data_IF_545699905119
#
_entry.id   IF_545699905119
#
_cell.length_a   1.000
_cell.length_b   1.000
_cell.length_c   1.000
_cell.angle_alpha   90.00
_cell.angle_beta   90.00
_cell.angle_gamma   90.00
#
_symmetry.space_group_name_H-M   'P 1'
#
loop_
_entity.id
_entity.type
_entity.pdbx_description
1 polymer ?
#
# COMPACT_ATOMS: atom_id res chain seq x y z
N UNK A 1 -16.00 3.24 8.48
CA UNK A 1 -17.24 3.39 7.31
C UNK A 1 -17.31 4.91 7.37
N UNK A 2 -17.69 6.29 7.87
CA UNK A 2 -17.88 7.35 7.71
C UNK A 2 -16.87 7.97 7.03
N UNK A 3 -15.38 8.22 7.22
CA UNK A 3 -14.38 8.16 6.26
C UNK A 3 -14.29 7.72 4.88
N UNK A 4 -14.50 6.53 4.60
CA UNK A 4 -14.75 5.85 3.35
C UNK A 4 -15.98 5.97 2.65
N UNK A 5 -17.02 6.41 3.28
CA UNK A 5 -18.45 7.50 2.14
C UNK A 5 -18.04 8.66 1.90
N UNK A 6 -17.04 9.51 2.61
CA UNK A 6 -16.49 10.43 2.37
C UNK A 6 -15.77 11.10 1.25
N UNK A 7 -14.72 10.06 1.43
CA UNK A 7 -13.74 10.37 0.51
C UNK A 7 -13.28 8.71 -0.14
N UNK A 8 -14.35 7.88 -0.20
CA UNK A 8 -13.88 6.89 -1.25
C UNK A 8 -12.91 5.78 -1.04
N UNK A 9 -12.23 5.83 0.20
CA UNK A 9 -11.33 4.85 0.79
C UNK A 9 -10.80 4.73 1.77
N UNK A 10 -10.96 3.79 2.29
CA UNK A 10 -10.19 3.49 3.97
C UNK A 10 -9.31 4.65 4.30
N UNK A 11 -8.99 4.85 5.82
CA UNK A 11 -8.61 5.38 6.39
C UNK A 11 -6.94 4.76 6.36
N UNK A 12 -6.97 3.63 6.24
CA UNK A 12 -5.65 3.03 6.86
C UNK A 12 -5.84 1.69 5.28
N UNK A 13 -4.77 1.18 4.95
CA UNK A 13 -4.36 0.57 3.71
C UNK A 13 -3.42 0.34 3.73
N UNK A 14 -2.75 -1.16 3.48
CA UNK A 14 -1.07 -1.26 3.34
C UNK A 14 -1.34 -3.37 2.88
N UNK A 15 -0.08 -3.33 2.48
CA UNK A 15 -0.12 -4.95 1.94
C UNK A 15 -0.18 -6.13 2.66
N UNK A 16 -0.36 -6.42 3.76
CA UNK A 16 -0.71 -7.04 4.58
C UNK A 16 -1.37 -6.94 5.80
N UNK A 17 -2.05 -7.59 6.56
CA UNK A 17 -3.06 -7.85 7.68
C UNK A 17 -2.15 -6.86 9.17
N UNK A 18 -0.46 -7.57 9.09
CA UNK A 18 0.26 -6.22 9.93
C UNK A 18 0.65 -5.25 9.50
N UNK A 19 0.96 -5.08 8.47
CA UNK A 19 0.93 -3.49 7.86
C UNK A 19 -0.30 -2.70 8.64
N UNK A 20 -1.47 -2.88 7.90
CA UNK A 20 -2.70 -2.28 8.34
C UNK A 20 -3.12 -2.45 9.89
N UNK A 21 -2.69 -3.37 10.35
CA UNK A 21 -2.68 -3.39 12.21
C UNK A 21 -1.46 -2.26 12.86
N UNK A 22 -0.63 -2.29 11.98
CA UNK A 22 0.38 -1.43 12.04
C UNK A 22 0.44 0.47 11.58
N UNK A 23 -0.89 0.74 10.62
CA UNK A 23 -0.67 2.11 10.65
C UNK A 23 -1.76 2.33 11.49
N UNK A 24 -2.94 1.11 11.69
CA UNK A 24 -3.56 1.53 13.09
C UNK A 24 -3.47 2.04 14.26
N UNK A 25 -2.41 1.44 14.52
CA UNK A 25 -1.76 1.58 15.74
C UNK A 25 -0.75 2.72 16.02
N UNK A 26 -0.34 2.86 15.20
CA UNK A 26 1.34 3.88 14.79
C UNK A 26 1.30 5.16 13.35
N UNK A 27 0.56 5.07 12.81
CA UNK A 27 -0.18 5.86 12.30
C UNK A 27 -1.19 6.76 11.88
N UNK A 28 -0.92 8.13 11.53
CA UNK A 28 -2.08 8.96 11.89
C UNK A 28 -2.11 8.90 10.27
N UNK A 29 -4.42 9.09 9.84
CA UNK A 29 -4.77 8.99 8.52
C UNK A 29 -4.58 9.99 7.95
N UNK A 30 -4.28 10.21 6.64
CA UNK A 30 -3.98 11.52 5.74
C UNK A 30 -5.20 12.01 5.59
N UNK A 31 -4.96 13.42 6.00
CA UNK A 31 -6.26 14.28 6.27
C UNK A 31 -6.84 14.01 4.92
N UNK A 32 -8.50 14.04 5.18
CA UNK A 32 -9.84 13.34 4.02
C UNK A 32 -9.37 14.48 2.71
N UNK A 33 -9.43 15.67 2.91
CA UNK A 33 -8.96 16.60 2.22
C UNK A 33 -8.46 16.10 0.92
N UNK A 34 -7.36 15.20 1.06
CA UNK A 34 -6.50 15.04 -0.07
C UNK A 34 -7.01 14.15 -0.73
N UNK A 35 -7.87 13.32 -0.53
CA UNK A 35 -8.47 12.49 -1.32
C UNK A 35 -9.67 12.77 -1.81
N UNK A 36 -10.79 13.85 -0.93
CA UNK A 36 -11.80 14.33 -1.23
C UNK A 36 -11.63 15.89 -1.12
N UNK A 37 -11.08 16.57 -2.39
CA UNK A 37 -10.73 18.05 -2.09
C UNK A 37 -11.97 18.97 -2.02
N UNK A 38 -13.36 18.02 -1.38
CA UNK A 38 -14.81 18.92 -1.93
C UNK A 38 -15.02 19.14 -0.03
N UNK A 39 -13.91 18.09 1.02
CA UNK A 39 -14.23 18.04 1.71
C UNK A 39 -13.45 19.52 2.50
N UNK A 40 -13.99 20.12 3.69
CA UNK A 40 -14.17 21.19 4.57
C UNK A 40 -12.93 21.05 5.82
N UNK A 41 -12.10 21.64 6.24
CA UNK A 41 -11.29 21.49 7.04
C UNK A 41 -12.14 20.88 8.66
N UNK A 42 -13.51 21.90 8.74
CA UNK A 42 -14.58 21.53 10.16
C UNK A 42 -14.20 19.48 9.86
N UNK A 43 -15.24 19.23 8.42
CA UNK A 43 -15.21 17.95 8.06
C UNK A 43 -14.03 16.73 8.58
N UNK A 44 -13.05 17.51 8.17
CA UNK A 44 -11.90 16.34 8.76
C UNK A 44 -10.99 16.49 9.88
N UNK A 45 -11.66 17.77 10.45
CA UNK A 45 -11.42 17.84 11.85
C UNK A 45 -12.35 16.55 13.12
N UNK A 46 -13.60 16.71 11.92
CA UNK A 46 -14.34 15.74 12.82
C UNK A 46 -13.86 13.99 13.02
N UNK A 47 -13.61 14.35 11.18
CA UNK A 47 -13.15 12.72 10.92
C UNK A 47 -12.15 12.47 11.70
N UNK A 48 -10.92 12.93 11.91
CA UNK A 48 -9.74 12.93 12.40
C UNK A 48 -10.23 12.76 14.48
N UNK A 49 -11.08 13.23 14.75
CA UNK A 49 -11.63 12.88 16.20
C UNK A 49 -12.00 11.54 16.49
N UNK A 50 -13.24 11.42 15.59
CA UNK A 50 -13.65 10.06 14.93
C UNK A 50 -12.61 8.60 15.17
N UNK A 51 -11.13 9.04 14.61
CA UNK A 51 -9.90 8.45 14.63
C UNK A 51 -8.94 8.27 15.25
N UNK A 52 -8.60 9.19 16.37
CA UNK A 52 -7.95 9.35 17.52
C UNK A 52 -7.48 7.63 18.18
N UNK A 53 -5.90 7.88 18.21
CA UNK A 53 -5.88 6.76 18.67
C UNK A 53 -5.92 6.71 20.28
N UNK A 54 -6.20 7.53 21.16
CA UNK A 54 -6.59 7.50 22.53
C UNK A 54 -7.96 7.73 22.58
N UNK A 55 -8.54 6.30 23.06
CA UNK A 55 -10.70 6.32 23.31
C UNK A 55 -10.97 7.67 23.99
N UNK A 56 -9.95 8.48 24.97
CA UNK A 56 -10.52 9.07 25.77
C UNK A 56 -10.50 10.60 24.43
N UNK A 57 -9.83 11.07 23.98
CA UNK A 57 -10.00 11.81 22.74
C UNK A 57 -11.23 11.71 21.28
N UNK A 58 -11.62 10.57 21.03
CA UNK A 58 -12.82 10.27 20.53
C UNK A 58 -13.88 11.37 21.26
N UNK A 59 -15.17 10.66 20.13
CA UNK A 59 -16.35 10.90 20.57
C UNK A 59 -16.85 10.12 21.76
N UNK A 60 -17.56 11.12 22.94
CA UNK A 60 -18.30 9.91 23.99
C UNK A 60 -19.03 9.62 23.48
N UNK A 61 -19.66 8.88 22.36
CA UNK A 61 -20.66 8.09 21.48
C UNK A 61 -20.77 7.91 20.45
N UNK A 62 -21.56 7.08 19.37
CA UNK A 62 -21.78 7.02 17.79
C UNK A 62 -23.05 8.80 17.51
N UNK A 63 -23.66 9.03 18.50
CA UNK A 63 -24.41 10.20 18.63
C UNK A 63 -23.58 11.49 18.73
N UNK A 64 -23.16 11.53 19.59
CA UNK A 64 -22.05 12.83 19.96
C UNK A 64 -21.08 13.03 17.93
N UNK A 65 -20.64 11.63 18.03
CA UNK A 65 -20.07 11.47 16.63
C UNK A 65 -20.85 12.16 15.50
N UNK A 66 -22.18 11.75 15.14
CA UNK A 66 -23.22 12.08 14.20
C UNK A 66 -23.56 13.41 13.85
N UNK A 67 -23.69 14.02 15.66
CA UNK A 67 -24.19 15.04 15.21
C UNK A 67 -23.20 16.46 15.21
N UNK A 68 -21.63 15.99 15.38
CA UNK A 68 -20.68 17.01 14.98
C UNK A 68 -20.41 16.68 13.40
N UNK A 69 -20.96 15.78 13.08
CA UNK A 69 -20.63 15.51 11.35
C UNK A 69 -21.70 16.03 10.65
N UNK A 70 -22.73 15.95 10.83
CA UNK A 70 -23.98 16.69 10.66
C UNK A 70 -23.60 18.03 10.52
N UNK A 71 -23.54 18.84 11.87
CA UNK A 71 -23.11 20.25 12.00
C UNK A 71 -21.90 20.75 11.28
N UNK A 72 -20.93 19.89 11.12
CA UNK A 72 -19.81 20.68 10.06
C UNK A 72 -20.14 19.95 8.62
N UNK A 73 -21.25 19.21 8.00
CA UNK A 73 -21.66 19.31 7.09
C UNK A 73 -22.70 20.21 6.48
N UNK A 74 -23.18 20.37 7.56
CA UNK A 74 -24.46 21.87 7.13
C UNK A 74 -23.67 23.24 7.05
N UNK A 75 -22.55 23.56 7.76
CA UNK A 75 -22.01 24.38 7.87
C UNK A 75 -21.42 24.77 6.55
N UNK A 76 -20.88 23.67 5.66
CA UNK A 76 -20.20 23.84 4.55
C UNK A 76 -20.67 23.32 3.16
N UNK A 77 -21.70 24.47 3.33
CA UNK A 77 -22.52 23.92 1.15
C UNK A 77 -21.10 23.72 0.31
N UNK A 78 -21.72 22.47 -0.44
CA UNK A 78 -20.75 22.28 -1.57
C UNK A 78 -20.05 20.68 -1.63
N UNK A 79 -19.77 20.46 -0.19
CA UNK A 79 -19.05 19.18 -0.37
C UNK A 79 -20.17 17.80 -1.36
N UNK A 80 -19.01 17.15 -1.47
CA UNK A 80 -19.82 15.81 -2.45
C UNK A 80 -18.89 14.55 -2.01
N UNK A 81 -19.71 13.68 -1.89
CA UNK A 81 -19.44 12.59 -1.45
C UNK A 81 -18.38 12.11 -2.65
N UNK A 82 -17.95 11.77 -2.51
CA UNK A 82 -16.69 10.29 -3.70
C UNK A 82 -17.18 9.35 -4.03
N UNK A 83 -18.05 8.72 -5.15
CA UNK A 83 -18.40 7.40 -5.29
C UNK A 83 -17.59 6.70 -5.04
N UNK A 84 -18.59 5.46 -3.72
CA UNK A 84 -17.06 4.65 -2.88
C UNK A 84 -16.91 3.80 -4.06
N UNK A 85 -15.25 3.52 -4.41
CA UNK A 85 -14.82 3.03 -5.55
C UNK A 85 -13.10 2.78 -5.61
N UNK A 86 -12.63 2.07 -4.64
CA UNK A 86 -11.27 1.93 -4.38
C UNK A 86 -11.13 0.77 -3.03
N UNK A 87 -11.69 1.03 -2.26
CA UNK A 87 -11.41 -0.02 -0.86
C UNK A 87 -12.49 -0.90 -0.02
N UNK A 88 -14.13 -0.58 -0.24
CA UNK A 88 -14.92 -1.20 -0.33
C UNK A 88 -14.79 -2.64 -0.40
N UNK A 89 -14.08 -3.06 -1.48
CA UNK A 89 -13.40 -4.71 -2.04
C UNK A 89 -12.09 -4.72 -1.63
N UNK A 90 -11.14 -4.20 -0.81
CA UNK A 90 -9.92 -4.61 -0.64
C UNK A 90 -10.21 -5.55 0.60
N UNK A 91 -9.00 -6.52 0.64
CA UNK A 91 -8.75 -7.16 1.85
C UNK A 91 -7.76 -6.41 2.43
N UNK A 92 -7.61 -6.64 3.70
CA UNK A 92 -6.86 -5.84 4.50
C UNK A 92 -5.53 -5.59 4.64
N UNK A 93 -4.94 -5.78 3.48
CA UNK A 93 -4.01 -5.84 3.00
C UNK A 93 -3.08 -5.33 1.26
N UNK A 94 -3.36 -4.16 1.57
CA UNK A 94 -3.32 -3.11 0.55
C UNK A 94 -2.47 -2.88 -0.30
N UNK A 95 -2.41 -1.86 -1.53
CA UNK A 95 -1.62 -1.18 -2.09
C UNK A 95 -1.87 0.38 -1.84
N UNK A 96 -0.32 0.88 -2.30
CA UNK A 96 -0.66 2.37 -2.01
C UNK A 96 0.04 3.01 -3.25
N UNK A 97 -0.59 4.73 -4.18
CA UNK A 97 -0.09 4.99 -4.88
C UNK A 97 0.85 5.50 -4.94
N UNK A 98 2.10 6.17 -6.12
CA UNK A 98 2.31 7.55 -5.93
C UNK A 98 1.97 8.45 -7.07
N UNK A 99 1.17 9.26 -6.56
CA UNK A 99 1.21 10.69 -7.06
C UNK A 99 2.70 10.96 -7.89
N UNK A 100 2.46 11.60 -9.00
CA UNK A 100 3.80 12.73 -9.31
C UNK A 100 2.58 13.75 -10.52
N UNK A 101 3.10 14.88 -10.29
CA UNK A 101 2.61 16.14 -10.61
C UNK A 101 2.86 16.48 -12.02
N UNK A 102 1.81 17.84 -12.71
CA UNK A 102 2.36 17.70 -14.57
C UNK A 102 3.17 18.61 -14.68
N UNK A 103 4.13 17.92 -15.59
CA UNK A 103 5.41 18.50 -16.37
C UNK A 103 4.38 19.19 -17.89
N UNK A 104 5.21 20.17 -18.12
CA UNK A 104 4.87 20.85 -19.05
C UNK A 104 4.81 20.29 -20.89
N UNK A 105 3.43 20.32 -21.19
CA UNK A 105 3.78 19.54 -22.98
C UNK A 105 4.71 19.87 -23.72
N UNK A 106 5.28 19.21 -24.62
CA UNK A 106 5.72 19.50 -24.99
C UNK A 106 5.12 19.60 -27.02
N UNK A 107 4.85 20.64 -27.64
CA UNK A 107 3.81 20.98 -29.00
C UNK A 107 4.70 20.22 -29.84
N UNK A 108 3.75 19.84 -30.37
CA UNK A 108 3.39 18.63 -31.74
C UNK A 108 4.56 19.45 -33.20
N UNK A 109 5.78 18.52 -33.14
CA UNK A 109 6.47 19.09 -34.72
C UNK A 109 5.56 17.99 -35.68
N UNK A 110 5.09 18.14 -36.32
CA UNK A 110 4.58 17.79 -37.59
C UNK A 110 6.00 17.77 -38.59
N UNK A 111 5.71 16.54 -39.36
CA UNK A 111 6.52 16.52 -40.88
C UNK A 111 6.36 14.77 -40.99
N UNK A 112 4.88 15.01 -42.15
CA UNK A 112 4.90 15.22 -43.51
C UNK A 112 5.72 14.00 -43.91
N UNK A 113 5.24 12.98 -44.44
CA UNK A 113 5.95 12.03 -45.32
C UNK A 113 5.91 12.44 -46.98
N UNK A 114 6.77 12.35 -47.91
CA UNK A 114 6.47 11.20 -48.59
C UNK A 114 7.84 10.53 -49.62
N UNK A 115 7.49 9.80 -50.58
CA UNK A 115 6.92 8.17 -50.34
C UNK A 115 7.65 7.81 -51.01
N UNK A 116 7.08 6.41 -51.05
CA UNK A 116 7.53 4.88 -51.76
C UNK A 116 8.51 4.65 -53.30
N UNK A 117 9.45 3.52 -53.09
CA UNK A 117 10.23 2.42 -54.17
C UNK A 117 10.06 1.40 -53.47
N UNK A 118 9.34 0.66 -54.50
CA UNK A 118 9.63 -0.58 -55.48
C UNK A 118 10.73 -1.64 -54.68
N UNK A 119 10.18 -3.04 -54.91
CA UNK A 119 10.63 -4.31 -54.60
C UNK A 119 12.19 -4.72 -54.96
N UNK A 120 13.24 -4.97 -55.09
CA UNK A 120 13.84 -6.56 -54.82
C UNK A 120 14.93 -7.25 -54.17
N UNK A 121 14.32 -8.34 -53.34
CA UNK A 121 15.45 -9.36 -53.12
C UNK A 121 16.12 -9.72 -54.57
N UNK A 122 17.38 -10.29 -53.84
CA UNK A 122 17.75 -11.36 -53.88
C UNK A 122 18.55 -11.42 -52.68
N UNK A 123 18.39 -12.45 -51.18
CA UNK A 123 18.85 -14.20 -51.18
C UNK A 123 21.07 -14.31 -51.55
N UNK A 124 21.24 -14.54 -50.39
CA UNK A 124 22.02 -15.28 -49.71
C UNK A 124 23.64 -15.55 -50.63
N UNK A 125 24.67 -15.10 -49.78
CA UNK A 125 25.72 -15.46 -50.06
C UNK A 125 26.38 -15.23 -48.99
N UNK A 126 27.21 -15.86 -48.33
CA UNK A 126 28.43 -16.38 -47.14
C UNK A 126 29.59 -15.97 -47.26
N UNK A 127 29.99 -15.42 -46.48
CA UNK A 127 31.30 -14.94 -46.86
C UNK A 127 32.02 -14.36 -45.15
N UNK A 128 32.50 -15.58 -44.39
CA UNK A 128 33.43 -15.07 -43.18
C UNK A 128 34.82 -15.13 -43.99
N UNK A 129 36.01 -14.51 -43.95
CA UNK A 129 36.98 -14.48 -43.50
C UNK A 129 37.73 -13.24 -42.43
N UNK A 130 37.79 -13.27 -41.01
CA UNK A 130 39.01 -12.92 -40.64
C UNK A 130 40.12 -11.32 -41.18
N UNK A 131 40.21 -10.91 -40.63
CA UNK A 131 41.32 -10.10 -40.76
C UNK A 131 41.38 -8.89 -40.00
N UNK A 132 42.01 -8.48 -38.93
CA UNK A 132 42.81 -8.21 -38.18
C UNK A 132 43.19 -6.85 -36.74
N UNK A 133 44.18 -7.81 -36.26
CA UNK A 133 44.44 -6.59 -35.07
C UNK A 133 44.75 -5.11 -35.01
N UNK A 134 43.95 -4.14 -34.71
CA UNK A 134 44.88 -2.94 -34.34
C UNK A 134 44.44 -2.62 -32.64
N UNK A 135 45.39 -2.89 -31.54
CA UNK A 135 45.61 -1.94 -30.45
C UNK A 135 46.44 -0.10 -30.74
N UNK A 136 45.96 0.39 -30.15
CA UNK A 136 47.00 1.31 -29.46
C UNK A 136 46.38 1.48 -27.71
N UNK A 137 47.18 1.06 -27.11
CA UNK A 137 48.45 1.62 -25.92
C UNK A 137 48.00 3.34 -25.82
N UNK A 138 47.34 3.33 -24.61
CA UNK A 138 48.01 3.93 -23.46
C UNK A 138 48.37 5.09 -23.41
N UNK A 139 47.74 6.63 -23.05
CA UNK A 139 48.09 7.41 -22.71
C UNK A 139 48.27 7.27 -20.68
N UNK A 140 49.47 7.71 -20.27
CA UNK A 140 49.52 7.60 -19.03
C UNK A 140 49.83 9.03 -18.75
N UNK A 141 48.29 9.21 -17.40
CA UNK A 141 48.79 10.21 -16.71
C UNK A 141 49.53 10.55 -14.92
N UNK A 142 50.55 10.87 -15.12
CA UNK A 142 51.08 10.55 -13.58
C UNK A 142 50.47 11.07 -12.16
N UNK A 143 50.22 10.56 -11.02
CA UNK A 143 49.61 10.98 -9.79
C UNK A 143 50.43 11.77 -9.05
N UNK A 144 49.62 12.34 -7.90
CA UNK A 144 49.88 13.00 -6.76
C UNK A 144 50.02 14.70 -6.77
N UNK A 145 49.44 15.60 -5.47
CA UNK A 145 50.06 14.60 -4.21
C UNK A 145 48.64 15.29 -3.15
N UNK A 146 49.06 14.32 -2.11
CA UNK A 146 49.26 14.70 -0.71
C UNK A 146 48.11 15.76 0.37
N UNK A 147 47.20 16.09 0.90
CA UNK A 147 46.83 16.82 1.76
C UNK A 147 46.52 16.20 2.90
N UNK A 148 46.98 15.04 3.89
CA UNK A 148 47.08 14.83 5.11
C UNK A 148 47.81 15.52 5.75
N UNK A 149 46.56 16.75 6.97
CA UNK A 149 47.31 17.79 7.77
C UNK A 149 46.02 17.99 8.49
N UNK A 150 45.27 18.11 8.27
CA UNK A 150 43.31 19.27 8.52
C UNK A 150 42.69 18.26 10.17
N UNK A 151 42.58 17.31 9.82
CA UNK A 151 42.41 16.24 10.59
C UNK A 151 42.66 16.10 12.30
N UNK A 152 43.91 16.67 12.81
CA UNK A 152 44.68 16.58 13.80
C UNK A 152 44.36 17.57 14.59
N UNK A 153 43.37 18.61 13.89
CA UNK A 153 42.52 19.67 14.62
C UNK A 153 41.12 19.72 15.20
N UNK A 154 40.83 18.94 14.67
CA UNK A 154 38.96 19.17 15.04
C UNK A 154 38.60 17.82 15.79
N UNK A 155 39.85 16.51 16.30
CA UNK A 155 39.16 15.72 17.57
C UNK A 155 39.59 16.43 19.13
N UNK A 156 40.54 17.62 18.95
CA UNK A 156 41.18 18.04 20.46
C UNK A 156 39.86 19.11 20.81
N UNK A 157 39.35 20.06 19.61
CA UNK A 157 38.09 20.63 20.16
C UNK A 157 36.80 20.05 20.54
N UNK A 158 36.82 18.82 20.58
CA UNK A 158 35.11 17.69 20.70
C UNK A 158 35.49 17.25 22.26
N UNK A 159 36.76 17.11 22.79
CA UNK A 159 37.11 16.45 23.73
C UNK A 159 36.95 17.56 25.08
N UNK A 160 37.26 19.13 24.87
CA UNK A 160 37.21 19.52 25.87
C UNK A 160 35.54 20.49 25.45
N UNK A 161 34.65 20.07 24.84
CA UNK A 161 33.32 20.38 24.88
C UNK A 161 32.44 19.33 25.25
N UNK A 162 32.76 18.36 25.74
CA UNK A 162 32.16 16.98 26.45
C UNK A 162 32.31 17.15 27.73
N UNK A 163 33.68 17.91 28.19
CA UNK A 163 34.23 18.29 29.82
C UNK A 163 33.51 18.97 30.48
N UNK A 164 33.54 20.45 29.08
CA UNK A 164 32.58 21.84 30.40
C UNK A 164 30.26 21.17 29.99
N UNK A 165 30.26 20.49 29.41
CA UNK A 165 28.89 19.91 29.66
C UNK A 165 28.66 19.62 30.85
N UNK A 166 29.44 18.74 31.46
CA UNK A 166 29.31 17.86 32.48
C UNK A 166 29.24 18.57 33.70
N UNK A 167 29.09 19.48 33.63
CA UNK A 167 29.41 20.54 34.97
C UNK A 167 27.89 21.41 35.05
N UNK A 168 27.06 21.35 34.26
CA UNK A 168 25.71 21.99 34.19
C UNK A 168 24.37 21.36 34.23
N UNK A 169 24.78 19.97 34.60
CA UNK A 169 23.50 19.19 35.36
C UNK A 169 23.64 18.96 36.76
N UNK A 170 23.98 19.69 37.66
CA UNK A 170 24.14 19.35 38.92
C UNK A 170 23.49 20.27 39.66
N UNK A 171 22.20 20.32 39.55
CA UNK A 171 20.91 21.11 40.60
C UNK A 171 19.65 20.98 40.37
N UNK A 172 19.04 20.23 40.83
CA UNK A 172 17.03 19.40 40.95
C UNK A 172 17.03 18.30 40.42
N UNK A 173 16.81 17.32 41.06
CA UNK A 173 15.99 16.69 42.32
C UNK A 173 14.92 16.29 41.48
N UNK A 174 14.38 14.88 41.50
CA UNK A 174 14.52 13.70 42.22
C UNK A 174 14.50 12.71 41.59
N UNK A 175 15.08 11.23 41.98
CA UNK A 175 14.96 9.67 41.72
C UNK A 175 13.66 9.00 42.30
N UNK A 176 12.87 8.77 41.51
CA UNK A 176 11.52 7.94 41.24
C UNK A 176 12.10 6.24 41.87
N UNK A 177 12.15 5.30 42.67
CA UNK A 177 12.55 3.99 43.32
C UNK A 177 11.57 3.13 42.44
N UNK A 178 12.28 2.03 41.79
CA UNK A 178 11.64 0.54 41.71
C UNK A 178 11.89 0.08 42.81
N UNK A 179 10.43 -0.72 43.16
CA UNK A 179 10.21 -1.57 43.79
C UNK A 179 10.86 -3.09 43.81
N UNK A 180 11.42 -3.92 44.82
CA UNK A 180 11.88 -4.82 44.65
C UNK A 180 11.20 -6.33 44.51
N UNK A 181 10.96 -7.39 43.48
CA UNK A 181 10.71 -8.22 43.40
C UNK A 181 11.89 -9.12 44.50
N UNK A 182 11.59 -9.92 45.28
CA UNK A 182 12.49 -10.86 46.22
C UNK A 182 12.02 -12.12 45.94
N UNK A 183 12.64 -12.50 44.95
CA UNK A 183 12.80 -14.19 44.97
C UNK A 183 13.04 -15.08 46.38
N UNK A 184 12.19 -15.67 46.67
CA UNK A 184 12.24 -16.84 47.74
C UNK A 184 11.58 -18.02 46.99
N UNK A 185 12.44 -18.92 47.44
CA UNK A 185 12.21 -20.14 47.01
C UNK A 185 10.94 -21.69 47.63
N UNK A 186 11.04 -22.47 46.62
CA UNK A 186 10.47 -23.35 46.69
C UNK A 186 10.38 -24.89 48.00
N UNK A 187 8.91 -25.36 47.91
CA UNK A 187 8.05 -25.92 48.32
C UNK A 187 8.03 -26.60 49.92
N UNK A 188 7.02 -27.54 50.67
CA UNK A 188 6.81 -28.67 49.63
C UNK A 188 4.90 -29.00 49.90
N UNK A 189 4.23 -29.77 48.79
CA UNK A 189 3.06 -30.41 48.88
C UNK A 189 3.15 -31.80 49.67
N UNK A 190 2.17 -31.81 50.84
CA UNK A 190 1.91 -33.43 51.80
C UNK A 190 0.15 -33.45 51.62
N UNK A 191 -0.31 -34.39 51.24
CA UNK A 191 -1.35 -34.86 51.02
C UNK A 191 -2.02 -34.82 52.24
N UNK A 192 -3.71 -34.32 51.74
CA UNK A 192 -5.24 -35.44 52.10
C UNK A 192 -5.57 -35.40 52.66
N UNK A 193 -6.85 -34.96 53.54
CA UNK A 193 -8.13 -36.00 53.33
C UNK A 193 -9.45 -35.42 53.42
N UNK A 194 -10.20 -35.69 52.92
CA UNK A 194 -11.51 -35.46 52.49
C UNK A 194 -12.77 -35.68 53.82
N UNK A 195 -13.78 -34.98 53.61
CA UNK A 195 -15.63 -34.71 53.68
C UNK A 195 -16.16 -33.81 54.45
N UNK A 196 -17.18 -33.69 54.18
CA UNK A 196 -18.84 -33.50 53.44
C UNK A 196 -18.94 -32.25 53.17
N UNK A 197 -19.99 -32.34 52.26
CA UNK A 197 -21.39 -31.51 52.22
C UNK A 197 -21.72 -30.51 53.29
N UNK A 198 -21.79 -29.39 53.19
CA UNK A 198 -23.21 -28.78 53.92
C UNK A 198 -23.43 -27.77 52.49
N UNK A 199 -24.98 -27.13 52.57
CA UNK A 199 -25.60 -26.37 51.57
C UNK A 199 -25.46 -24.76 52.09
N UNK A 200 -24.77 -23.85 51.15
CA UNK A 200 -24.88 -22.50 51.40
C UNK A 200 -26.34 -22.16 50.66
N UNK A 201 -27.11 -21.44 51.45
CA UNK A 201 -28.28 -20.64 51.37
C UNK A 201 -28.04 -19.90 50.36
N UNK A 202 -29.12 -19.49 49.29
CA UNK A 202 -28.72 -17.95 48.72
C UNK A 202 -29.75 -16.86 49.69
N UNK A 203 -29.09 -15.65 49.46
CA UNK A 203 -30.05 -14.60 50.44
C UNK A 203 -31.23 -14.30 49.34
N UNK A 204 -31.89 -13.21 50.09
CA UNK A 204 -33.49 -12.75 48.82
C UNK A 204 -32.81 -11.87 48.01
N UNK A 205 -33.31 -11.45 46.98
CA UNK A 205 -33.39 -10.74 46.10
C UNK A 205 -34.20 -9.54 46.33
N UNK A 206 -33.81 -8.16 46.86
CA UNK A 206 -34.27 -7.28 47.13
C UNK A 206 -35.54 -6.94 45.89
N UNK A 207 -36.68 -6.92 46.24
CA UNK A 207 -37.42 -5.92 44.56
C UNK A 207 -37.23 -4.89 44.48
N UNK A 208 -36.84 -3.85 43.33
CA UNK A 208 -36.88 -2.67 43.12
C UNK A 208 -37.61 -2.30 42.35
N UNK A 209 -38.70 -1.35 42.35
CA UNK A 209 -39.56 -0.85 41.70
C UNK A 209 -39.59 -0.90 40.47
N UNK A 210 -40.27 -0.98 39.61
CA UNK A 210 -40.45 -0.77 38.00
C UNK A 210 -40.11 0.39 37.34
N UNK A 211 -39.02 1.16 37.12
CA UNK A 211 -38.71 2.21 36.25
C UNK A 211 -39.88 2.30 35.39
N UNK A 212 -40.53 3.64 35.10
CA UNK A 212 -41.42 4.17 33.67
C UNK A 212 -40.92 3.70 32.26
N UNK A 213 -41.28 2.88 31.64
CA UNK A 213 -40.50 2.96 30.18
C UNK A 213 -41.09 3.90 29.25
N UNK A 214 -39.66 4.06 29.16
CA UNK A 214 -40.09 5.66 27.91
C UNK A 214 -41.33 5.16 27.02
N UNK A 215 -42.27 5.91 26.39
CA UNK A 215 -43.11 5.66 25.23
C UNK A 215 -42.58 5.33 24.04
N UNK A 216 -42.65 3.66 23.53
CA UNK A 216 -42.36 3.56 22.32
C UNK A 216 -42.63 4.30 21.33
N UNK A 217 -41.66 5.10 20.06
CA UNK A 217 -42.50 5.53 18.89
C UNK A 217 -43.18 4.62 18.05
N UNK A 218 -44.39 4.99 17.86
CA UNK A 218 -45.47 3.61 17.36
C UNK A 218 -44.61 2.86 16.05
N UNK A 219 -44.98 1.86 16.37
CA UNK A 219 -44.89 1.25 15.13
C UNK A 219 -45.40 1.98 13.91
N UNK A 220 -44.71 2.27 12.59
CA UNK A 220 -45.70 2.55 11.34
C UNK A 220 -46.57 1.51 11.02
N UNK A 221 -47.31 1.68 10.52
CA UNK A 221 -48.81 0.59 10.42
C UNK A 221 -47.91 -0.09 9.04
N UNK A 222 -48.21 -1.42 8.97
CA UNK A 222 -47.51 -1.85 7.75
C UNK A 222 -48.30 -1.53 6.29
N UNK A 223 -48.26 -0.92 6.03
CA UNK A 223 -49.17 -0.12 4.75
C UNK A 223 -48.33 1.23 4.10
N UNK A 224 -48.36 0.60 2.81
CA UNK A 224 -48.11 1.76 1.50
C UNK A 224 -46.51 2.33 1.92
N UNK A 225 -45.72 2.28 2.46
CA UNK A 225 -44.41 1.73 2.15
C UNK A 225 -43.39 0.99 1.61
N UNK A 226 -43.81 -0.27 1.76
CA UNK A 226 -42.96 -1.32 1.16
C UNK A 226 -43.55 -1.77 -0.65
N UNK A 227 -43.46 -1.06 -1.41
CA UNK A 227 -43.86 -1.28 -2.69
C UNK A 227 -42.76 -0.80 -3.23
N UNK A 228 -41.41 0.11 -2.99
CA UNK A 228 -40.76 0.11 -3.70
C UNK A 228 -39.24 0.09 -3.26
N UNK A 229 -38.44 -0.86 -4.32
CA UNK A 229 -36.66 -1.44 -3.64
C UNK A 229 -36.84 -3.09 -3.24
N UNK A 230 -37.86 -3.73 -3.95
CA UNK A 230 -36.98 -4.99 -4.53
C UNK A 230 -36.13 -4.56 -5.06
N UNK A 231 -35.05 -5.36 -4.45
CA UNK A 231 -33.71 -5.42 -5.75
C UNK A 231 -34.60 -6.00 -6.81
N UNK A 232 -34.79 -5.27 -8.19
CA UNK A 232 -34.97 -5.47 -9.20
C UNK A 232 -33.48 -6.44 -10.08
N UNK A 233 -34.26 -7.71 -9.66
CA UNK A 233 -33.45 -8.91 -10.23
C UNK A 233 -33.43 -8.98 -12.01
N UNK A 234 -32.01 -8.64 -12.14
CA UNK A 234 -31.96 -8.59 -13.72
C UNK A 234 -32.58 -9.57 -14.38
N UNK A 235 -34.16 -8.91 -15.12
CA UNK A 235 -35.05 -9.36 -15.71
C UNK A 235 -34.52 -9.15 -17.44
N UNK A 236 -33.87 -9.41 -17.74
CA UNK A 236 -33.40 -8.66 -19.42
C UNK A 236 -32.24 -10.27 -20.14
N UNK A 237 -32.46 -10.28 -21.26
CA UNK A 237 -31.41 -10.68 -22.28
C UNK A 237 -30.30 -10.57 -21.92
N UNK A 238 -29.37 -11.48 -21.93
CA UNK A 238 -27.77 -11.24 -22.11
C UNK A 238 -27.23 -10.17 -23.01
N UNK A 239 -26.54 -9.41 -23.20
CA UNK A 239 -25.63 -8.90 -23.77
C UNK A 239 -24.41 -8.89 -23.84
N UNK A 240 -23.45 -8.42 -25.52
CA UNK A 240 -22.14 -9.05 -25.03
C UNK A 240 -21.25 -7.63 -24.81
N UNK A 241 -20.21 -8.01 -24.02
CA UNK A 241 -19.59 -7.05 -23.25
C UNK A 241 -18.01 -7.36 -23.77
N UNK A 242 -17.17 -6.60 -25.00
CA UNK A 242 -16.27 -6.67 -25.78
C UNK A 242 -15.54 -5.71 -24.71
N UNK A 243 -14.12 -6.34 -24.26
CA UNK A 243 -13.16 -6.62 -23.55
C UNK A 243 -11.67 -6.20 -23.52
N UNK A 244 -11.03 -4.91 -23.90
CA UNK A 244 -9.86 -5.23 -24.51
C UNK A 244 -9.03 -4.55 -23.40
N UNK A 245 -7.35 -4.98 -22.99
CA UNK A 245 -6.64 -4.64 -21.99
C UNK A 245 -5.49 -3.73 -22.51
N UNK A 246 -4.24 -3.29 -22.34
CA UNK A 246 -2.97 -2.82 -22.81
C UNK A 246 -2.35 -2.59 -21.45
N UNK A 247 -1.29 -4.15 -21.63
CA UNK A 247 -1.30 -4.49 -22.70
C UNK A 247 -2.04 -6.03 -22.75
N UNK A 248 -2.05 -6.49 -24.08
CA UNK A 248 -3.30 -7.80 -23.98
C UNK A 248 -3.25 -9.09 -23.54
N UNK A 249 -3.71 -9.97 -23.29
CA UNK A 249 -3.82 -11.09 -22.23
C UNK A 249 -4.13 -10.87 -20.78
N UNK A 250 -4.28 -10.16 -20.70
CA UNK A 250 -4.88 -9.49 -19.00
C UNK A 250 -6.41 -10.57 -18.93
N UNK A 251 -6.24 -11.23 -17.78
CA UNK A 251 -7.39 -12.07 -16.92
C UNK A 251 -9.23 -10.99 -16.45
N UNK A 252 -9.86 -11.30 -17.01
CA UNK A 252 -11.29 -10.86 -16.56
C UNK A 252 -12.25 -11.22 -15.88
N UNK A 253 -12.67 -11.14 -14.58
CA UNK A 253 -13.72 -11.78 -14.30
C UNK A 253 -14.60 -10.75 -13.73
N UNK A 254 -16.11 -11.08 -14.46
CA UNK A 254 -17.22 -10.65 -14.33
C UNK A 254 -17.98 -10.80 -12.55
N UNK A 255 -18.28 -9.82 -12.35
CA UNK A 255 -18.94 -9.69 -11.03
C UNK A 255 -18.93 -11.10 -9.76
N UNK A 256 -17.09 -10.71 -9.69
CA UNK A 256 -16.00 -11.97 -8.71
C UNK A 256 -16.86 -13.48 -9.10
N UNK A 257 -17.44 -13.59 -9.97
CA UNK A 257 -17.65 -15.13 -10.51
C UNK A 257 -16.77 -15.84 -11.40
N UNK A 258 -15.68 -16.82 -11.13
CA UNK A 258 -14.70 -17.41 -12.05
C UNK A 258 -14.80 -18.40 -12.79
N UNK A 259 -16.90 -18.38 -13.00
CA UNK A 259 -16.75 -18.97 -14.08
C UNK A 259 -17.21 -18.15 -15.57
N UNK A 260 -17.28 -16.72 -14.77
CA UNK A 260 -17.94 -15.51 -15.88
C UNK A 260 -16.44 -15.15 -16.55
N UNK A 261 -15.53 -15.82 -16.93
CA UNK A 261 -13.96 -15.27 -16.86
C UNK A 261 -13.49 -15.24 -18.52
N UNK A 262 -12.37 -14.38 -18.77
CA UNK A 262 -12.10 -14.71 -19.82
C UNK A 262 -10.50 -13.78 -19.98
N UNK A 263 -9.68 -14.03 -21.37
CA UNK A 263 -8.63 -13.57 -21.40
C UNK A 263 -8.61 -11.97 -22.65
N UNK A 264 -8.13 -11.47 -22.13
CA UNK A 264 -8.87 -10.19 -23.04
C UNK A 264 -7.47 -10.09 -24.49
N UNK A 265 -7.99 -9.59 -25.48
CA UNK A 265 -9.21 -9.29 -26.09
C UNK A 265 -10.51 -10.65 -25.84
N UNK A 266 -11.32 -10.08 -25.34
CA UNK A 266 -12.46 -10.81 -25.35
C UNK A 266 -13.95 -10.62 -25.21
N UNK A 267 -15.04 -11.26 -25.50
CA UNK A 267 -16.33 -11.02 -25.38
C UNK A 267 -17.23 -11.86 -23.70
N UNK A 268 -17.63 -11.67 -22.60
CA UNK A 268 -18.68 -11.85 -21.91
C UNK A 268 -20.00 -11.51 -21.87
N UNK A 269 -20.67 -11.98 -21.46
CA UNK A 269 -22.02 -12.26 -21.33
C UNK A 269 -22.85 -11.34 -19.88
N UNK A 270 -23.49 -10.31 -19.93
CA UNK A 270 -23.91 -9.81 -18.36
C UNK A 270 -25.59 -9.59 -19.09
N UNK A 271 -26.30 -9.39 -18.08
CA UNK A 271 -27.94 -8.75 -17.94
C UNK A 271 -27.62 -7.57 -18.07
N UNK A 272 -28.95 -6.88 -18.31
CA UNK A 272 -28.98 -5.60 -18.08
C UNK A 272 -29.26 -5.16 -16.78
N UNK A 273 -28.20 -4.37 -16.19
CA UNK A 273 -27.29 -4.12 -14.56
C UNK A 273 -26.18 -3.27 -14.76
N UNK A 274 -26.67 -3.07 -13.00
CA UNK A 274 -25.07 -2.61 -12.37
C UNK A 274 -24.16 -3.85 -12.43
N UNK A 275 -22.86 -3.65 -13.03
CA UNK A 275 -21.95 -5.25 -13.24
C UNK A 275 -20.45 -4.30 -12.71
N UNK A 276 -19.64 -5.29 -12.04
CA UNK A 276 -18.29 -4.97 -11.72
C UNK A 276 -17.71 -5.76 -12.34
N UNK A 277 -16.02 -5.66 -13.01
CA UNK A 277 -15.21 -6.33 -13.73
C UNK A 277 -13.77 -6.32 -12.47
N UNK A 278 -12.99 -7.41 -12.50
CA UNK A 278 -11.44 -7.14 -12.14
C UNK A 278 -10.50 -7.84 -13.33
N UNK A 279 -9.70 -7.15 -13.66
CA UNK A 279 -9.26 -7.21 -14.52
C UNK A 279 -7.57 -7.38 -14.19
N UNK A 280 -6.74 -8.13 -14.13
CA UNK A 280 -5.68 -8.62 -13.92
C UNK A 280 -4.52 -9.41 -14.61
N UNK A 281 -2.92 -9.24 -14.39
CA UNK A 281 -2.35 -9.56 -15.54
C UNK A 281 -0.89 -9.92 -14.42
N UNK A 282 -0.10 -10.79 -14.35
CA UNK A 282 1.03 -10.31 -13.85
C UNK A 282 2.02 -9.57 -14.04
N UNK A 283 2.65 -8.78 -12.74
CA UNK A 283 3.59 -7.77 -13.11
C UNK A 283 2.71 -6.42 -13.07
N UNK A 284 1.63 -6.62 -13.07
CA UNK A 284 0.66 -5.45 -13.49
C UNK A 284 -0.69 -5.25 -12.19
N UNK A 285 -0.46 -3.83 -11.89
CA UNK A 285 -1.90 -3.61 -10.56
C UNK A 285 -3.02 -4.05 -11.24
N UNK A 286 -3.83 -4.69 -10.38
CA UNK A 286 -5.21 -5.23 -10.31
C UNK A 286 -6.48 -3.86 -10.99
N UNK A 287 -6.69 -3.90 -12.05
CA UNK A 287 -7.67 -2.81 -12.33
C UNK A 287 -9.34 -3.47 -11.79
N UNK A 288 -9.80 -2.41 -11.34
CA UNK A 288 -11.85 -2.73 -10.81
C UNK A 288 -12.64 -1.94 -11.85
N UNK A 289 -13.22 -2.03 -12.51
CA UNK A 289 -14.21 -1.29 -13.12
C UNK A 289 -15.97 -1.50 -12.84
N UNK A 290 -16.69 -0.68 -12.69
CA UNK A 290 -17.60 -0.90 -12.65
C UNK A 290 -18.53 -0.09 -13.53
N UNK A 291 -19.34 -1.04 -14.06
CA UNK A 291 -20.20 0.01 -15.67
C UNK A 291 -21.74 -0.61 -15.63
N UNK A 292 -22.68 -0.33 -16.56
CA UNK A 292 -23.95 -0.25 -16.38
C UNK A 292 -24.25 -1.06 -17.75
N UNK A 293 -24.50 -2.18 -17.82
CA UNK A 293 -25.33 -2.73 -18.71
C UNK A 293 -26.54 -2.34 -19.10
N UNK A 294 -27.28 -1.86 -20.57
CA UNK A 294 -28.57 -1.38 -21.34
C UNK A 294 -28.96 -2.89 -21.92
N UNK A 295 -29.75 -2.63 -22.51
CA UNK A 295 -30.40 -3.44 -23.86
C UNK A 295 -29.89 -3.47 -25.04
N UNK A 296 -28.58 -3.31 -25.04
CA UNK A 296 -27.50 -3.56 -26.47
C UNK A 296 -26.04 -3.85 -25.67
N UNK A 297 -25.39 -4.69 -26.81
CA UNK A 297 -23.69 -4.73 -26.52
C UNK A 297 -23.15 -3.19 -26.20
N UNK A 298 -22.22 -3.72 -25.07
CA UNK A 298 -21.61 -2.71 -24.41
C UNK A 298 -19.82 -3.15 -24.93
N UNK A 299 -19.25 -1.94 -25.38
CA UNK A 299 -17.67 -1.88 -25.75
C UNK A 299 -17.04 -1.21 -24.99
N UNK A 300 -16.49 -1.83 -23.97
CA UNK A 300 -15.36 -0.90 -22.67
C UNK A 300 -14.60 -0.49 -23.53
N UNK A 301 -13.67 0.91 -23.19
CA UNK A 301 -12.81 1.41 -24.08
C UNK A 301 -11.55 0.55 -23.23
N UNK A 302 -10.85 0.33 -24.50
CA UNK A 302 -9.47 -0.56 -23.84
C UNK A 302 -8.82 0.23 -22.62
N UNK A 303 -8.56 -0.76 -21.46
CA UNK A 303 -8.05 -0.48 -19.78
C UNK A 303 -6.55 -0.73 -20.08
N UNK A 304 -6.40 0.32 -19.96
CA UNK A 304 -4.69 0.16 -19.86
C UNK A 304 -4.35 -0.03 -18.21
N UNK A 305 -3.47 -1.38 -18.20
CA UNK A 305 -2.88 -1.70 -17.48
C UNK A 305 -1.62 -1.21 -16.44
N UNK A 306 -1.64 -0.77 -15.35
CA UNK A 306 -0.22 -0.22 -14.81
C UNK A 306 0.30 -1.38 -14.37
N UNK A 307 1.83 -1.29 -14.59
CA UNK A 307 2.82 -1.80 -14.67
C UNK A 307 3.55 -1.70 -12.88
N UNK A 308 3.53 -2.28 -12.20
CA UNK A 308 4.42 -2.76 -10.74
C UNK A 308 5.06 -2.99 -10.83
N UNK A 309 6.45 -1.92 -10.59
CA UNK A 309 8.01 -2.09 -10.27
C UNK A 309 8.19 -1.86 -9.03
N UNK A 310 9.39 -2.76 -8.49
CA UNK A 310 10.16 -2.33 -7.68
C UNK A 310 11.73 -1.99 -7.85
N UNK A 311 12.04 -1.68 -6.21
CA UNK A 311 12.93 -0.78 -6.55
C UNK A 311 13.93 -1.68 -5.39
N UNK A 312 15.37 -2.68 -5.24
CA UNK A 312 16.07 -2.97 -4.85
C UNK A 312 17.03 -2.04 -4.16
N UNK A 313 17.04 -1.89 -3.49
CA UNK A 313 18.21 -1.21 -2.59
C UNK A 313 19.35 -1.85 -1.80
N UNK A 314 20.28 -2.12 -2.89
CA UNK A 314 21.66 -2.84 -2.64
C UNK A 314 22.86 -2.52 -1.98
N UNK A 315 23.10 -2.91 -1.11
CA UNK A 315 24.90 -2.87 -0.37
C UNK A 315 25.35 -3.99 -0.38
N UNK A 316 26.72 -3.69 -0.90
CA UNK A 316 27.67 -4.90 -0.15
C UNK A 316 28.74 -4.24 0.99
N UNK A 317 29.27 -5.41 1.80
CA UNK A 317 30.75 -5.20 2.17
C UNK A 317 31.65 -6.14 2.18
N UNK A 318 32.90 -5.70 0.87
CA UNK A 318 33.25 -3.84 0.67
C UNK A 318 32.38 -3.55 -0.41
N UNK A 319 32.15 -2.33 -0.45
CA UNK A 319 31.11 -1.41 -1.35
C UNK A 319 32.10 -1.31 -2.63
N UNK A 320 30.92 -0.86 -3.62
CA UNK A 320 31.32 -1.24 -5.10
C UNK A 320 31.86 -2.72 -5.99
N UNK A 321 31.03 -3.07 -5.40
CA UNK A 321 30.93 -4.71 -5.76
C UNK A 321 29.99 -4.58 -7.52
N UNK A 322 30.05 -5.60 -8.47
CA UNK A 322 29.56 -5.29 -9.44
C UNK A 322 28.46 -6.36 -8.93
N UNK A 323 27.51 -5.81 -9.91
CA UNK A 323 25.69 -6.60 -9.98
C UNK A 323 25.19 -7.31 -10.91
N UNK A 324 25.17 -8.29 -10.80
CA UNK A 324 24.52 -9.19 -12.01
C UNK A 324 22.85 -9.49 -11.84
N UNK A 325 22.01 -9.07 -12.28
CA UNK A 325 20.64 -9.21 -12.17
C UNK A 325 19.82 -10.28 -12.90
N UNK A 326 19.48 -11.44 -13.29
CA UNK A 326 19.02 -12.63 -13.93
C UNK A 326 20.31 -12.84 -15.31
N UNK A 327 21.58 -12.61 -14.85
CA UNK A 327 22.26 -12.59 -16.01
C UNK A 327 22.80 -11.82 -16.36
N UNK A 328 22.43 -10.47 -16.33
CA UNK A 328 22.59 -9.22 -17.13
C UNK A 328 23.29 -8.31 -15.83
N UNK A 329 24.14 -7.38 -16.13
CA UNK A 329 25.26 -6.74 -15.70
C UNK A 329 24.76 -5.58 -15.37
N UNK A 330 24.36 -4.95 -14.01
CA UNK A 330 23.77 -3.68 -13.68
C UNK A 330 24.53 -2.66 -13.94
N UNK A 331 24.09 -1.83 -14.57
CA UNK A 331 25.18 -0.63 -14.96
C UNK A 331 26.10 0.16 -13.88
N UNK A 332 25.80 0.24 -12.77
CA UNK A 332 25.88 0.74 -11.41
C UNK A 332 26.37 -0.29 -10.38
N UNK A 333 27.67 -0.10 -9.63
CA UNK A 333 27.99 -0.71 -8.48
C UNK A 333 27.76 -0.62 -7.24
N UNK A 334 27.67 -1.45 -6.30
CA UNK A 334 27.18 -1.38 -4.87
C UNK A 334 27.50 -0.09 -4.21
N UNK A 335 27.04 0.37 -3.48
CA UNK A 335 25.44 0.89 -2.89
C UNK A 335 24.51 1.30 -5.04
N UNK A 336 23.47 0.24 -4.82
CA UNK A 336 23.17 0.88 -5.90
C UNK A 336 21.38 0.55 -5.99
N UNK A 337 20.62 1.32 -6.39
CA UNK A 337 19.28 1.38 -6.32
C UNK A 337 18.88 1.08 -7.82
N UNK A 338 18.30 -0.26 -7.91
CA UNK A 338 17.65 -1.31 -9.45
C UNK A 338 16.52 -1.51 -9.19
N UNK A 339 16.05 -0.74 -10.60
CA UNK A 339 14.67 -0.89 -10.50
C UNK A 339 14.26 -2.28 -11.24
N UNK A 340 13.73 -2.99 -10.92
CA UNK A 340 13.19 -4.44 -10.94
C UNK A 340 11.90 -5.17 -11.11
N UNK A 341 11.45 -5.85 -12.06
CA UNK A 341 9.82 -5.98 -12.23
C UNK A 341 9.62 -6.87 -10.64
N UNK A 342 8.19 -7.12 -10.12
CA UNK A 342 7.69 -7.85 -9.71
C UNK A 342 8.05 -9.18 -10.22
N UNK A 343 8.92 -9.94 -8.91
CA UNK A 343 9.09 -11.59 -9.14
C UNK A 343 10.18 -12.05 -8.55
N UNK A 344 11.09 -13.06 -8.96
CA UNK A 344 11.68 -13.90 -8.03
C UNK A 344 12.95 -13.57 -9.04
N UNK A 345 14.10 -12.49 -8.45
CA UNK A 345 15.75 -12.06 -9.39
C UNK A 345 16.63 -12.82 -8.87
N UNK A 346 17.22 -13.45 -9.54
CA UNK A 346 18.54 -14.01 -9.32
C UNK A 346 20.26 -12.61 -8.97
N UNK A 347 20.39 -12.78 -8.06
CA UNK A 347 21.48 -11.63 -7.57
C UNK A 347 22.96 -12.47 -7.78
N UNK A 348 23.65 -11.44 -8.47
CA UNK A 348 24.79 -12.06 -8.34
C UNK A 348 26.07 -10.92 -8.25
N UNK A 349 26.30 -11.03 -6.82
CA UNK A 349 27.25 -9.28 -6.30
C UNK A 349 28.68 -10.22 -6.45
N UNK A 350 29.36 -9.33 -7.24
CA UNK A 350 31.09 -9.96 -7.28
C UNK A 350 32.00 -8.78 -6.56
N UNK A 351 32.85 -8.95 -6.40
CA UNK A 351 34.39 -8.08 -6.31
C UNK A 351 35.70 -8.74 -5.80
N UNK A 352 36.57 -8.44 -6.72
CA UNK A 352 38.14 -8.49 -5.93
C UNK A 352 38.01 -10.24 -5.86
N UNK A 353 37.18 -11.18 -6.97
CA UNK A 353 37.52 -12.77 -7.16
C UNK A 353 36.45 -13.08 -5.95
N UNK A 354 35.33 -12.03 -4.85
CA UNK A 354 34.73 -12.79 -3.97
C UNK A 354 33.39 -12.53 -4.94
N UNK A 355 32.36 -13.75 -4.82
CA UNK A 355 30.87 -13.96 -5.26
C UNK A 355 30.48 -14.24 -4.60
N UNK A 356 29.20 -13.59 -3.74
CA UNK A 356 28.01 -13.50 -3.71
C UNK A 356 26.93 -13.73 -4.61
N UNK A 357 26.19 -15.56 -4.40
CA UNK A 357 24.96 -15.40 -5.40
C UNK A 357 23.18 -15.82 -4.36
N UNK A 358 21.87 -14.57 -4.61
CA UNK A 358 21.30 -15.02 -3.86
C UNK A 358 20.18 -14.70 -4.34
N UNK A 359 19.01 -15.28 -4.20
CA UNK A 359 17.47 -15.13 -5.19
C UNK A 359 16.49 -13.95 -4.31
N UNK A 360 16.21 -12.75 -4.58
CA UNK A 360 15.57 -11.86 -3.99
C UNK A 360 14.06 -11.49 -4.56
N UNK A 361 12.97 -11.78 -3.68
CA UNK A 361 11.88 -11.65 -4.14
C UNK A 361 11.46 -9.79 -3.83
N UNK A 362 10.90 -9.24 -5.53
CA UNK A 362 10.78 -8.12 -5.48
C UNK A 362 9.32 -8.13 -5.58
N UNK A 363 9.10 -7.18 -5.02
CA UNK A 363 7.21 -6.95 -5.12
C UNK A 363 7.30 -5.26 -5.65
N UNK A 364 6.05 -5.20 -5.34
CA UNK A 364 6.12 -3.63 -5.48
C UNK A 364 6.39 -2.77 -4.13
N UNK A 365 7.54 -1.37 -4.50
CA UNK A 365 7.89 -0.94 -3.08
C UNK A 365 9.45 -1.30 -3.36
N UNK A 366 10.42 -0.84 -1.96
CA UNK A 366 11.73 -1.25 -1.54
C UNK A 366 12.12 -1.86 -1.09
N UNK A 367 12.88 -2.89 -1.93
CA UNK A 367 13.82 -4.22 -1.15
C UNK A 367 15.01 -3.98 -0.87
N UNK A 368 15.51 -3.71 0.62
CA UNK A 368 16.63 -3.35 0.65
C UNK A 368 17.66 -5.09 1.38
N UNK A 369 18.42 -4.86 0.64
CA UNK A 369 19.91 -6.15 0.50
C UNK A 369 20.66 -5.55 0.86
N UNK A 370 21.09 -6.08 2.29
CA UNK A 370 23.05 -6.42 2.36
C UNK A 370 23.52 -7.20 1.82
N UNK A 371 24.78 -7.12 1.33
CA UNK A 371 25.43 -8.55 1.01
C UNK A 371 26.82 -8.58 1.62
N UNK A 372 27.37 -9.49 2.32
CA UNK A 372 29.09 -9.15 2.80
C UNK A 372 29.61 -10.42 1.85
N UNK A 373 30.85 -9.93 0.81
CA UNK A 373 31.46 -10.84 0.11
C UNK A 373 32.51 -11.21 1.41
N UNK A 374 32.86 -12.91 1.23
CA UNK A 374 33.73 -13.67 1.24
C UNK A 374 34.57 -13.99 0.52
#
# INVERSE_FOLDING_TARGET
MAWEMLTGEKPFSGDNLSTVVYRIVSEEPLPAQHLNGTLTPRIDEVLRRALAKDPAKRFANCAGFVGALEMACAESPGWMPVAVGAAASLPTIGTQWSEALPGPSPVRASEAAPPAVEAATPAVEAATPAAEAATPAVERAKPAPKRARVWWWLAAGVLTLIALGAVWLGAGGQPWQPEQTTDRALSPVVHGRQQPDQPVEVPPVVHSDPVPEPPQPARPEPGEAERASTPQQPTGLLQDLRLASTPAGARVILDNNTALSCETPCVLHARPGTHHIKISLAGYRNEYREFRVQDAALDLTPITLQQVMGTLMLSSTPDGATVTVDGIRAAQTTPSALPLKPGSHVLVVEKGGMRHSETVQVGEGTVYLRVTLR
#
